data_IF_027268248422
#
_entry.id   IF_027268248422
#
_cell.length_a   1.000
_cell.length_b   1.000
_cell.length_c   1.000
_cell.angle_alpha   90.00
_cell.angle_beta   90.00
_cell.angle_gamma   90.00
#
_symmetry.space_group_name_H-M   'P 1'
#
loop_
_entity.id
_entity.type
_entity.pdbx_description
1 polymer ?
#
# COMPACT_ATOMS: atom_id res chain seq x y z
N UNK A 1 -7.38 -17.29 31.89
CA UNK A 1 -7.40 -18.43 31.20
C UNK A 1 -9.16 -19.45 31.60
N UNK A 2 -9.91 -19.22 32.17
CA UNK A 2 -11.31 -19.39 32.29
C UNK A 2 -12.46 -19.29 30.98
N UNK A 3 -12.84 -20.59 30.30
CA UNK A 3 -13.06 -20.16 29.28
C UNK A 3 -12.97 -20.55 28.07
N UNK A 4 -11.53 -21.02 28.07
CA UNK A 4 -10.78 -21.61 26.60
C UNK A 4 -10.49 -22.77 26.62
N UNK A 5 -10.37 -23.51 25.88
CA UNK A 5 -9.75 -24.70 25.36
C UNK A 5 -8.37 -25.11 26.15
N UNK A 6 -8.09 -24.24 26.80
CA UNK A 6 -6.71 -24.51 27.31
C UNK A 6 -6.95 -24.64 28.81
N UNK A 7 -8.11 -23.80 29.67
CA UNK A 7 -8.58 -24.58 30.54
C UNK A 7 -9.60 -25.48 30.89
N UNK A 8 -9.76 -26.30 29.54
CA UNK A 8 -10.70 -27.81 29.70
C UNK A 8 -9.67 -28.71 29.40
N UNK A 9 -8.41 -28.54 28.55
CA UNK A 9 -7.43 -29.38 28.47
C UNK A 9 -6.48 -29.86 29.65
N UNK A 10 -6.36 -28.93 30.43
CA UNK A 10 -5.69 -28.70 31.63
C UNK A 10 -6.49 -29.33 32.89
N UNK A 11 -7.86 -29.39 32.56
CA UNK A 11 -8.94 -30.37 33.80
C UNK A 11 -9.12 -32.04 33.44
N UNK A 12 -8.73 -31.95 31.93
CA UNK A 12 -8.93 -33.09 31.23
C UNK A 12 -7.38 -34.50 31.68
N UNK A 13 -6.46 -33.87 31.56
CA UNK A 13 -5.12 -34.09 31.86
C UNK A 13 -4.13 -34.22 33.05
N UNK A 14 -5.05 -34.80 33.65
CA UNK A 14 -4.03 -35.41 35.06
C UNK A 14 -3.46 -36.58 35.15
N UNK A 15 -3.27 -37.73 33.82
CA UNK A 15 -3.67 -38.62 33.17
C UNK A 15 -3.45 -39.32 31.90
N UNK A 16 -3.18 -38.39 30.76
CA UNK A 16 -3.04 -38.47 29.87
C UNK A 16 -1.40 -38.81 29.09
N UNK A 17 -0.80 -40.12 29.42
CA UNK A 17 0.20 -40.13 29.11
C UNK A 17 0.54 -40.52 27.58
N UNK A 18 0.70 -38.85 26.61
CA UNK A 18 1.11 -38.66 25.83
C UNK A 18 2.81 -39.69 25.45
N UNK A 19 2.70 -40.73 24.98
CA UNK A 19 3.78 -41.48 24.26
C UNK A 19 4.34 -41.18 23.40
N UNK A 20 4.48 -40.08 22.67
CA UNK A 20 5.01 -39.63 21.77
C UNK A 20 6.88 -39.63 21.69
N UNK A 21 7.58 -40.37 21.18
CA UNK A 21 8.64 -40.39 21.09
C UNK A 21 9.91 -39.46 21.12
N UNK A 22 10.33 -38.88 22.33
CA UNK A 22 10.99 -37.53 21.82
C UNK A 22 12.11 -37.76 21.64
N UNK A 23 12.73 -39.40 21.29
CA UNK A 23 13.95 -39.37 20.54
C UNK A 23 14.07 -39.73 18.99
N UNK A 24 12.68 -40.12 18.70
CA UNK A 24 12.33 -40.13 17.25
C UNK A 24 12.05 -38.60 17.06
N UNK A 25 11.34 -37.92 17.61
CA UNK A 25 11.19 -36.44 17.44
C UNK A 25 11.96 -35.54 17.10
N UNK A 26 13.28 -35.93 18.02
CA UNK A 26 14.28 -35.05 18.49
C UNK A 26 14.84 -35.81 17.51
N UNK A 27 15.20 -37.00 16.64
CA UNK A 27 15.79 -37.12 15.44
C UNK A 27 15.94 -36.65 13.77
N UNK A 28 13.91 -36.51 13.60
CA UNK A 28 13.36 -35.79 12.52
C UNK A 28 13.75 -34.84 12.78
N UNK A 29 13.87 -34.37 13.62
CA UNK A 29 13.89 -32.40 13.57
C UNK A 29 14.89 -32.04 13.83
N UNK A 30 15.88 -32.43 14.57
CA UNK A 30 17.22 -31.98 14.38
C UNK A 30 17.87 -31.77 13.11
N UNK A 31 18.69 -30.40 13.58
CA UNK A 31 19.52 -29.75 12.34
C UNK A 31 20.55 -30.69 12.38
N UNK A 32 20.72 -31.93 11.25
CA UNK A 32 21.37 -32.75 11.07
C UNK A 32 22.72 -31.85 10.48
N UNK A 33 23.73 -32.57 11.18
CA UNK A 33 25.42 -31.88 10.21
C UNK A 33 25.35 -32.90 9.06
N UNK A 34 25.13 -32.74 8.01
CA UNK A 34 25.51 -33.23 6.78
C UNK A 34 26.54 -34.48 6.38
N UNK A 35 26.37 -35.42 7.33
CA UNK A 35 27.39 -36.40 7.49
C UNK A 35 28.73 -36.82 5.86
N UNK A 36 29.58 -36.55 5.66
CA UNK A 36 30.13 -36.86 4.40
C UNK A 36 30.08 -38.61 3.95
N UNK A 37 29.37 -39.04 3.26
CA UNK A 37 29.38 -40.61 3.04
C UNK A 37 30.03 -40.58 1.60
N UNK A 38 30.35 -41.39 1.45
CA UNK A 38 31.53 -41.14 0.56
C UNK A 38 31.15 -42.88 -0.12
N UNK A 39 31.42 -42.51 -1.95
CA UNK A 39 31.66 -43.52 -2.65
C UNK A 39 31.37 -43.23 -4.19
N UNK A 40 32.99 -42.98 -4.69
CA UNK A 40 33.24 -43.03 -6.10
C UNK A 40 32.50 -42.80 -7.43
N UNK A 41 33.00 -42.06 -7.67
CA UNK A 41 33.04 -41.04 -9.37
C UNK A 41 33.93 -39.96 -9.65
N UNK A 42 34.45 -40.05 -10.06
CA UNK A 42 35.98 -39.68 -10.87
C UNK A 42 35.38 -38.27 -11.44
N UNK A 43 35.97 -36.88 -11.53
CA UNK A 43 35.36 -35.85 -12.34
C UNK A 43 35.88 -34.29 -11.69
N UNK A 44 36.88 -33.84 -11.97
CA UNK A 44 37.00 -32.44 -12.24
C UNK A 44 36.95 -31.64 -10.92
N UNK A 45 37.83 -30.87 -10.39
CA UNK A 45 37.66 -30.35 -9.28
C UNK A 45 36.53 -28.45 -9.76
N UNK A 46 35.93 -28.64 -7.93
CA UNK A 46 36.32 -27.41 -7.34
C UNK A 46 36.06 -27.48 -6.45
N UNK A 47 37.45 -26.73 -5.21
CA UNK A 47 37.29 -26.10 -4.10
C UNK A 47 36.05 -25.74 -3.65
N UNK A 48 35.26 -26.46 -2.87
CA UNK A 48 34.22 -26.17 -2.26
C UNK A 48 34.81 -25.82 -0.92
N UNK A 49 34.82 -23.92 -0.68
CA UNK A 49 35.48 -24.24 0.81
C UNK A 49 34.55 -24.21 1.72
N UNK A 50 35.04 -24.51 2.80
CA UNK A 50 34.00 -24.79 4.41
C UNK A 50 32.89 -23.48 4.45
N UNK A 51 32.23 -24.54 4.14
CA UNK A 51 30.75 -24.06 4.73
C UNK A 51 30.62 -24.04 6.36
N UNK A 52 30.69 -23.22 6.66
CA UNK A 52 30.84 -23.05 8.73
C UNK A 52 29.48 -22.54 8.42
N UNK A 53 28.94 -24.00 9.09
CA UNK A 53 26.82 -23.83 9.36
C UNK A 53 27.12 -22.86 10.18
N UNK A 54 25.89 -21.77 9.37
CA UNK A 54 25.45 -20.45 10.52
C UNK A 54 24.74 -20.73 11.16
N UNK A 55 24.72 -20.51 12.62
CA UNK A 55 23.42 -20.63 13.29
C UNK A 55 22.10 -19.77 12.77
N UNK A 56 20.65 -20.08 13.00
CA UNK A 56 19.89 -19.65 12.68
C UNK A 56 18.42 -19.59 13.54
N UNK A 57 18.79 -18.10 14.28
CA UNK A 57 17.53 -18.18 15.32
C UNK A 57 16.15 -17.89 14.35
N UNK A 58 15.87 -17.09 13.71
CA UNK A 58 15.16 -16.44 13.09
C UNK A 58 14.17 -17.49 12.00
N UNK A 59 13.19 -17.86 11.88
CA UNK A 59 12.40 -18.37 11.10
C UNK A 59 12.87 -18.69 9.77
N UNK A 60 13.37 -19.55 9.23
CA UNK A 60 13.65 -19.85 8.02
C UNK A 60 13.25 -19.08 6.66
N UNK A 61 11.54 -19.32 6.80
CA UNK A 61 10.82 -18.44 6.09
C UNK A 61 11.27 -16.59 5.95
N UNK A 62 11.02 -16.30 7.12
CA UNK A 62 11.46 -14.94 7.62
C UNK A 62 12.84 -14.54 7.07
N UNK A 63 14.13 -15.55 7.85
CA UNK A 63 15.40 -14.84 7.30
C UNK A 63 15.49 -15.32 5.99
N UNK A 64 14.68 -16.21 5.16
CA UNK A 64 15.31 -15.90 3.50
C UNK A 64 14.66 -14.83 3.46
N UNK A 65 13.30 -15.17 3.20
CA UNK A 65 12.63 -13.31 2.87
C UNK A 65 13.49 -11.86 3.21
N UNK A 66 14.25 -11.59 4.08
CA UNK A 66 14.88 -10.93 4.52
C UNK A 66 16.23 -10.77 3.64
N UNK A 67 16.84 -11.75 3.72
CA UNK A 67 17.93 -12.06 2.81
C UNK A 67 17.66 -11.60 1.02
N UNK A 68 16.82 -11.90 0.34
CA UNK A 68 15.98 -11.66 -0.95
C UNK A 68 15.48 -10.34 -1.12
N UNK A 69 15.17 -9.82 -0.04
CA UNK A 69 14.94 -8.14 0.18
C UNK A 69 16.84 -7.40 0.01
N UNK A 70 17.24 -8.16 0.61
CA UNK A 70 18.96 -7.15 0.98
C UNK A 70 19.32 -7.35 -0.13
N UNK A 71 19.25 -8.47 -0.91
CA UNK A 71 19.73 -8.70 -2.36
C UNK A 71 19.36 -7.47 -3.53
N UNK A 72 18.00 -7.31 -3.14
CA UNK A 72 17.00 -5.78 -4.00
C UNK A 72 18.24 -4.72 -3.93
N UNK A 73 18.50 -4.55 -2.43
CA UNK A 73 19.56 -3.09 -2.03
C UNK A 73 21.22 -3.59 -2.61
N UNK A 74 21.37 -3.51 -3.46
CA UNK A 74 22.93 -3.55 -4.31
C UNK A 74 24.05 -2.66 -3.39
N UNK A 75 23.73 -2.80 -2.13
CA UNK A 75 25.13 -2.03 -1.52
C UNK A 75 25.26 -2.96 0.02
N UNK A 76 26.89 -2.76 0.02
CA UNK A 76 26.84 -2.87 2.07
C UNK A 76 26.10 -2.73 2.86
N UNK A 77 25.89 -3.33 4.10
CA UNK A 77 24.85 -3.16 4.84
C UNK A 77 25.31 -1.85 5.69
N UNK A 78 26.24 -1.28 6.02
CA UNK A 78 27.15 -0.46 6.79
C UNK A 78 27.17 1.10 5.85
N UNK A 79 26.79 1.00 4.44
CA UNK A 79 26.69 1.99 3.61
C UNK A 79 24.99 2.23 3.91
N UNK A 80 24.40 1.44 3.63
CA UNK A 80 22.98 1.37 3.37
C UNK A 80 22.29 2.07 5.16
N UNK A 81 22.99 1.89 5.69
CA UNK A 81 22.45 2.18 7.47
C UNK A 81 22.89 3.73 7.49
N UNK A 82 24.72 3.99 6.84
CA UNK A 82 25.08 5.63 6.69
C UNK A 82 23.80 5.84 6.17
N UNK A 83 23.37 5.81 4.84
CA UNK A 83 22.33 6.81 3.69
C UNK A 83 21.20 6.70 4.43
N UNK A 84 21.23 5.85 5.18
CA UNK A 84 19.50 5.84 5.73
C UNK A 84 19.14 7.40 6.75
N UNK A 85 20.54 6.67 7.89
CA UNK A 85 20.87 7.44 8.98
C UNK A 85 20.95 9.13 8.48
N UNK A 86 21.51 9.66 7.07
CA UNK A 86 21.79 10.74 6.69
C UNK A 86 21.04 11.29 6.01
N UNK A 87 19.82 10.33 5.97
CA UNK A 87 18.06 10.72 5.27
C UNK A 87 18.88 10.98 3.46
N UNK A 88 19.58 10.47 3.00
CA UNK A 88 20.31 10.37 2.00
C UNK A 88 19.35 9.98 0.95
N UNK A 89 18.61 10.91 0.37
CA UNK A 89 17.55 10.27 -0.85
C UNK A 89 18.09 9.90 -2.27
N UNK A 90 19.11 10.63 -2.57
CA UNK A 90 20.25 10.07 -3.65
C UNK A 90 21.05 8.91 -3.68
N UNK A 91 20.72 8.19 -2.82
CA UNK A 91 21.36 6.80 -2.36
C UNK A 91 20.28 5.87 -2.17
N UNK A 92 19.14 6.30 -1.34
CA UNK A 92 18.17 5.02 -1.28
C UNK A 92 16.86 5.72 -1.45
N UNK A 93 16.12 5.17 -2.42
CA UNK A 93 14.78 5.57 -2.67
C UNK A 93 13.25 4.78 -2.06
N UNK A 94 12.06 5.59 -1.93
CA UNK A 94 11.26 5.33 -1.38
C UNK A 94 10.96 3.84 -1.22
N UNK A 95 11.05 3.35 -2.21
CA UNK A 95 10.54 1.80 -2.61
C UNK A 95 11.60 1.22 -1.17
N UNK A 96 13.02 0.82 -1.55
CA UNK A 96 14.06 0.73 -0.62
C UNK A 96 13.78 0.72 0.60
N UNK A 97 13.12 2.68 1.03
CA UNK A 97 13.29 2.68 2.46
C UNK A 97 11.96 2.17 2.98
N UNK A 98 10.66 1.64 2.00
CA UNK A 98 9.51 1.67 2.42
C UNK A 98 10.02 -0.53 2.74
N UNK A 99 10.77 -0.72 2.12
CA UNK A 99 11.22 -2.47 2.37
C UNK A 99 11.95 -2.68 3.55
N UNK A 100 13.11 -1.67 3.92
CA UNK A 100 13.50 -1.39 5.26
C UNK A 100 13.09 -1.62 6.60
N UNK A 101 11.66 -0.28 6.27
CA UNK A 101 10.86 -0.73 7.26
C UNK A 101 10.18 -1.73 7.61
N UNK A 102 9.51 -2.78 6.55
CA UNK A 102 8.74 -4.15 6.56
C UNK A 102 9.89 -5.10 7.19
N UNK A 103 11.19 -4.85 6.88
CA UNK A 103 12.41 -5.75 7.63
C UNK A 103 12.57 -5.58 8.30
N UNK A 104 12.53 -4.52 9.41
CA UNK A 104 12.87 -4.55 10.58
C UNK A 104 12.43 -5.34 11.74
N UNK A 105 13.34 -5.80 12.51
CA UNK A 105 13.21 -6.78 13.49
C UNK A 105 11.80 -6.32 14.22
N UNK A 106 11.43 -7.40 14.80
CA UNK A 106 10.20 -7.21 15.93
C UNK A 106 10.91 -7.19 17.47
N UNK A 107 9.90 -6.80 18.33
CA UNK A 107 10.85 -7.25 19.43
C UNK A 107 10.91 -8.36 19.75
N UNK A 108 10.15 -9.30 19.72
CA UNK A 108 10.55 -11.00 20.21
C UNK A 108 11.80 -11.47 18.98
N UNK A 109 11.86 -10.73 17.49
CA UNK A 109 13.00 -11.53 17.40
C UNK A 109 14.50 -10.35 18.05
N UNK A 110 14.24 -9.31 18.47
CA UNK A 110 15.53 -8.69 18.89
C UNK A 110 15.74 -9.17 20.38
N UNK A 111 14.78 -9.33 20.84
CA UNK A 111 14.70 -9.71 22.71
C UNK A 111 16.08 -11.54 22.42
N UNK A 112 15.49 -12.47 21.60
CA UNK A 112 16.21 -13.58 21.19
C UNK A 112 17.52 -13.07 20.66
N UNK A 113 17.78 -12.23 19.91
CA UNK A 113 19.23 -11.91 19.85
C UNK A 113 20.16 -11.44 20.65
N UNK A 114 19.39 -10.41 22.05
CA UNK A 114 19.60 -10.01 22.97
C UNK A 114 20.10 -11.05 23.55
N UNK A 115 19.35 -12.57 24.16
CA UNK A 115 19.43 -13.05 25.09
C UNK A 115 20.77 -14.65 24.06
N UNK A 116 21.04 -14.62 23.13
CA UNK A 116 21.72 -15.59 22.48
C UNK A 116 22.96 -15.14 22.92
N UNK A 117 23.47 -15.93 23.73
CA UNK A 117 25.21 -16.17 24.47
C UNK A 117 26.10 -16.67 23.89
N UNK A 118 25.96 -17.22 22.52
CA UNK A 118 27.15 -17.76 21.78
C UNK A 118 27.68 -16.60 20.67
N UNK A 119 28.56 -16.65 19.94
CA UNK A 119 29.62 -16.26 19.31
C UNK A 119 28.56 -15.46 17.62
N UNK A 120 28.17 -13.96 18.24
CA UNK A 120 27.27 -13.37 16.99
C UNK A 120 27.97 -13.53 15.45
N UNK A 121 29.05 -13.68 15.73
CA UNK A 121 29.77 -13.64 14.21
C UNK A 121 29.32 -14.64 13.74
N UNK A 122 28.63 -15.81 13.93
CA UNK A 122 28.43 -17.04 13.38
C UNK A 122 26.93 -17.09 12.69
N UNK A 123 26.53 -16.25 12.94
CA UNK A 123 24.89 -15.94 12.99
C UNK A 123 24.83 -16.33 11.36
N UNK A 124 23.31 -16.31 10.90
CA UNK A 124 22.86 -15.89 9.72
C UNK A 124 22.91 -14.53 9.04
N UNK A 125 22.69 -14.40 7.80
CA UNK A 125 22.68 -12.57 7.43
C UNK A 125 21.45 -11.77 7.55
N UNK A 126 20.71 -12.25 7.86
CA UNK A 126 19.08 -12.06 8.46
C UNK A 126 19.54 -11.35 9.64
N UNK A 127 20.15 -12.32 10.86
CA UNK A 127 20.20 -11.95 12.07
C UNK A 127 21.65 -10.79 12.30
N UNK A 128 22.74 -11.03 11.42
CA UNK A 128 23.53 -9.99 11.03
C UNK A 128 22.62 -8.63 10.50
N UNK A 129 21.93 -8.49 10.18
CA UNK A 129 21.40 -7.23 9.62
C UNK A 129 20.31 -6.82 10.69
N UNK A 130 19.76 -7.40 11.49
CA UNK A 130 19.30 -7.07 12.32
C UNK A 130 19.67 -6.83 13.68
N UNK A 131 20.84 -7.30 13.99
CA UNK A 131 22.18 -6.82 14.89
C UNK A 131 22.63 -5.41 14.14
N UNK A 132 22.60 -5.21 13.30
CA UNK A 132 23.13 -3.78 12.80
C UNK A 132 22.12 -2.59 13.07
N UNK A 133 20.97 -2.85 12.67
CA UNK A 133 19.76 -2.08 13.45
C UNK A 133 19.27 -1.88 14.17
N UNK A 134 19.54 -3.32 15.31
CA UNK A 134 19.75 -2.79 16.84
C UNK A 134 20.60 -2.02 17.34
N UNK A 135 21.77 -1.74 16.76
CA UNK A 135 22.71 -0.46 16.94
C UNK A 135 22.43 0.70 17.19
N UNK A 136 21.03 1.08 16.36
CA UNK A 136 20.56 2.41 16.51
C UNK A 136 18.76 2.49 17.40
N UNK A 137 19.28 3.12 18.25
CA UNK A 137 17.83 3.56 18.66
C UNK A 137 16.37 4.40 18.00
N UNK A 138 15.49 3.12 17.77
CA UNK A 138 14.25 3.90 17.10
C UNK A 138 14.51 3.48 15.76
N UNK A 139 15.31 2.80 15.14
CA UNK A 139 15.46 2.59 13.68
C UNK A 139 14.42 2.37 12.88
N UNK A 140 13.35 1.65 13.34
CA UNK A 140 11.93 1.97 12.43
C UNK A 140 11.35 3.33 12.49
N UNK A 141 11.38 3.94 12.93
CA UNK A 141 10.65 5.41 13.20
C UNK A 141 11.84 6.26 12.25
N UNK A 142 13.08 6.23 12.71
CA UNK A 142 14.05 6.82 11.51
C UNK A 142 13.37 6.59 10.12
N UNK A 143 13.41 5.46 9.99
CA UNK A 143 13.19 4.48 8.71
C UNK A 143 11.71 5.43 7.92
N UNK A 144 10.72 5.63 8.77
CA UNK A 144 9.18 6.21 8.33
C UNK A 144 9.64 7.63 8.66
N UNK A 145 10.44 8.40 9.10
CA UNK A 145 10.96 9.72 9.12
C UNK A 145 11.86 9.76 7.44
N UNK A 146 12.40 9.21 7.20
CA UNK A 146 12.98 9.35 6.11
C UNK A 146 11.95 8.83 4.69
N UNK A 147 11.47 7.85 4.89
CA UNK A 147 10.38 7.73 3.46
C UNK A 147 9.13 8.95 3.44
N UNK A 148 9.18 9.45 4.80
CA UNK A 148 8.18 10.86 4.58
C UNK A 148 8.83 11.88 4.07
N UNK A 149 10.24 12.22 4.44
CA UNK A 149 11.03 13.34 3.82
C UNK A 149 10.79 13.15 2.10
N UNK A 150 11.17 12.03 1.37
CA UNK A 150 11.26 11.59 0.17
C UNK A 150 10.20 12.15 -0.55
N UNK A 151 8.87 11.23 -0.07
CA UNK A 151 7.35 11.59 -0.14
C UNK A 151 7.20 13.04 -0.47
N UNK A 152 7.35 13.83 0.82
CA UNK A 152 6.57 15.00 1.15
C UNK A 152 6.10 15.65 -0.08
N UNK A 153 7.22 16.14 -0.29
CA UNK A 153 7.04 17.12 -1.76
C UNK A 153 6.41 16.76 -2.42
N UNK A 154 6.49 15.38 -3.65
CA UNK A 154 5.27 14.76 -3.83
C UNK A 154 4.11 15.21 -3.59
N UNK A 155 3.67 14.47 -2.10
CA UNK A 155 2.30 14.74 -1.67
C UNK A 155 1.86 16.29 -1.65
N UNK A 156 2.49 17.15 -1.29
CA UNK A 156 1.73 18.22 -1.35
C UNK A 156 1.66 19.05 -2.82
N UNK A 157 2.40 18.78 -3.81
CA UNK A 157 2.14 18.91 -5.17
C UNK A 157 1.17 18.41 -5.45
N UNK A 158 0.54 17.05 -5.09
CA UNK A 158 -0.38 16.49 -5.63
C UNK A 158 -1.56 16.59 -5.00
N UNK A 159 -1.55 17.22 -3.25
CA UNK A 159 -2.48 17.77 -2.60
C UNK A 159 -2.91 18.90 -3.32
N UNK A 160 -2.03 20.00 -3.48
CA UNK A 160 -1.67 21.37 -4.22
C UNK A 160 -2.49 21.14 -5.46
N UNK A 161 -2.06 20.48 -6.61
CA UNK A 161 -2.72 20.50 -8.08
C UNK A 161 -4.62 20.18 -7.81
N UNK A 162 -4.90 19.08 -7.18
CA UNK A 162 -6.17 18.65 -7.03
C UNK A 162 -6.90 19.81 -5.78
N UNK A 163 -6.56 20.76 -5.24
CA UNK A 163 -7.10 21.69 -4.62
C UNK A 163 -7.33 23.32 -5.58
N UNK A 164 -6.34 23.04 -6.65
CA UNK A 164 -6.43 24.17 -7.85
C UNK A 164 -7.34 23.90 -8.59
N UNK A 165 -7.33 22.35 -9.01
CA UNK A 165 -8.39 21.59 -9.97
C UNK A 165 -9.96 22.43 -9.17
N UNK A 166 -10.23 21.89 -8.18
CA UNK A 166 -11.06 22.12 -7.82
C UNK A 166 -11.58 23.74 -7.92
N UNK A 167 -10.99 24.27 -7.10
CA UNK A 167 -10.71 25.84 -7.39
C UNK A 167 -10.91 26.29 -8.34
N UNK A 168 -10.36 26.13 -9.74
CA UNK A 168 -10.76 26.33 -10.16
C UNK A 168 -12.11 26.02 -11.42
N UNK A 169 -12.37 24.95 -11.05
CA UNK A 169 -14.06 24.68 -11.63
C UNK A 169 -14.92 24.99 -11.22
N UNK A 170 -15.23 25.33 -9.86
CA UNK A 170 -15.59 26.51 -9.13
C UNK A 170 -15.77 27.71 -9.32
N UNK A 171 -14.49 28.29 -10.06
CA UNK A 171 -14.84 29.32 -10.25
C UNK A 171 -15.10 29.87 -12.28
N UNK A 172 -14.96 28.47 -12.74
CA UNK A 172 -15.17 28.71 -14.02
C UNK A 172 -16.76 28.54 -13.78
N UNK A 173 -17.64 27.82 -13.10
CA UNK A 173 -19.02 27.20 -12.97
C UNK A 173 -19.88 28.38 -12.75
N UNK A 174 -19.08 29.52 -11.23
CA UNK A 174 -19.33 30.76 -10.92
C UNK A 174 -19.79 31.85 -12.39
N UNK A 175 -18.43 31.99 -12.80
CA UNK A 175 -18.14 32.74 -13.64
C UNK A 175 -18.74 32.76 -15.24
N UNK A 176 -19.63 31.61 -15.24
CA UNK A 176 -19.39 31.31 -16.56
C UNK A 176 -21.41 32.04 -16.80
N UNK A 177 -21.29 32.61 -17.78
CA UNK A 177 -22.34 33.49 -18.14
C UNK A 177 -23.25 32.06 -19.24
N UNK A 178 -22.31 31.27 -19.99
CA UNK A 178 -23.20 30.84 -20.79
C UNK A 178 -23.77 29.45 -20.03
N UNK A 179 -23.11 29.43 -18.99
CA UNK A 179 -23.94 28.46 -18.22
C UNK A 179 -25.28 28.76 -17.03
N UNK A 180 -25.04 30.20 -16.96
CA UNK A 180 -26.47 30.94 -16.40
C UNK A 180 -27.68 30.64 -17.70
N UNK A 181 -27.17 31.75 -18.73
CA UNK A 181 -28.60 31.43 -19.42
C UNK A 181 -29.09 29.83 -20.05
N UNK A 182 -27.74 29.14 -20.07
CA UNK A 182 -28.29 27.65 -20.52
C UNK A 182 -29.56 27.18 -18.63
N UNK A 183 -28.97 27.34 -17.92
CA UNK A 183 -29.82 27.00 -17.19
C UNK A 183 -30.99 28.02 -16.87
N UNK A 184 -31.31 29.35 -16.94
CA UNK A 184 -32.47 29.91 -17.47
C UNK A 184 -33.40 29.72 -18.38
N UNK A 185 -32.43 28.48 -19.48
CA UNK A 185 -33.43 28.15 -20.85
C UNK A 185 -34.12 26.78 -20.26
N UNK A 186 -33.19 26.01 -19.13
CA UNK A 186 -33.71 25.16 -18.70
C UNK A 186 -35.21 24.69 -17.80
N UNK A 187 -34.97 26.31 -16.90
CA UNK A 187 -36.14 26.35 -15.67
C UNK A 187 -37.19 27.16 -16.90
N UNK A 188 -36.97 28.02 -17.73
CA UNK A 188 -38.62 28.26 -18.51
C UNK A 188 -39.07 27.14 -19.57
N UNK A 189 -38.15 25.83 -19.79
CA UNK A 189 -38.73 24.70 -20.41
C UNK A 189 -39.69 24.31 -19.34
N UNK A 190 -38.72 23.80 -18.26
CA UNK A 190 -39.92 23.00 -17.35
C UNK A 190 -40.70 23.52 -16.90
N UNK A 191 -40.74 24.95 -16.12
CA UNK A 191 -42.26 25.93 -15.99
C UNK A 191 -43.14 25.48 -17.22
N UNK A 192 -42.82 25.46 -18.35
CA UNK A 192 -43.57 25.84 -19.79
C UNK A 192 -44.36 24.11 -19.87
N UNK A 193 -43.22 23.32 -19.56
CA UNK A 193 -43.46 22.08 -19.76
C UNK A 193 -44.29 21.33 -18.49
N UNK A 194 -44.35 21.83 -16.83
CA UNK A 194 -45.25 21.64 -16.17
C UNK A 194 -46.40 22.65 -15.48
N UNK A 195 -46.77 23.33 -16.62
CA UNK A 195 -47.91 24.59 -16.38
C UNK A 195 -49.26 23.58 -15.69
N UNK A 196 -49.79 24.16 -14.98
CA UNK A 196 -50.95 23.76 -13.97
C UNK A 196 -50.70 22.77 -13.23
N UNK A 197 -49.75 22.47 -12.59
CA UNK A 197 -48.93 21.30 -11.91
C UNK A 197 -48.02 22.29 -10.70
N UNK A 198 -48.19 21.75 -9.65
CA UNK A 198 -47.07 21.74 -8.51
C UNK A 198 -46.26 22.06 -9.13
N UNK A 199 -45.61 21.89 -10.10
CA UNK A 199 -43.91 21.80 -10.54
C UNK A 199 -44.10 22.89 -11.44
N UNK A 200 -44.68 23.38 -12.08
CA UNK A 200 -44.68 24.87 -13.14
C UNK A 200 -44.34 26.14 -12.49
N UNK A 201 -44.60 26.29 -11.89
CA UNK A 201 -43.88 27.58 -11.31
C UNK A 201 -42.47 27.74 -10.22
N UNK A 202 -41.52 27.23 -10.81
CA UNK A 202 -40.44 26.75 -10.29
C UNK A 202 -39.32 28.22 -10.07
N UNK A 203 -38.36 28.31 -9.00
CA UNK A 203 -37.98 29.74 -9.11
C UNK A 203 -36.51 29.32 -9.44
N UNK A 204 -35.99 27.58 -9.51
CA UNK A 204 -34.79 26.74 -9.23
C UNK A 204 -34.99 25.26 -9.12
N UNK A 205 -33.83 24.97 -9.91
CA UNK A 205 -33.80 23.22 -9.69
C UNK A 205 -32.22 22.99 -9.04
N UNK A 206 -32.32 21.66 -8.92
CA UNK A 206 -30.75 20.71 -8.24
C UNK A 206 -30.58 20.35 -9.81
N UNK A 207 -29.07 20.48 -9.81
CA UNK A 207 -28.56 20.92 -11.04
C UNK A 207 -27.99 19.52 -11.20
N UNK A 208 -28.58 17.90 -10.28
CA UNK A 208 -28.99 16.89 -11.01
C UNK A 208 -30.05 16.52 -11.91
N UNK A 209 -31.03 17.52 -11.66
CA UNK A 209 -32.04 17.46 -13.01
C UNK A 209 -31.79 17.59 -14.18
N UNK A 210 -29.98 18.50 -14.23
CA UNK A 210 -29.96 18.53 -15.51
C UNK A 210 -29.76 16.90 -16.82
N UNK A 211 -29.11 16.05 -15.83
CA UNK A 211 -29.18 14.65 -16.11
C UNK A 211 -30.71 13.72 -16.81
N UNK A 212 -31.59 14.99 -16.27
CA UNK A 212 -33.13 14.24 -16.55
C UNK A 212 -33.47 14.84 -17.95
N UNK A 213 -32.74 15.68 -18.54
CA UNK A 213 -33.01 16.42 -19.73
C UNK A 213 -33.09 15.58 -20.92
N UNK A 214 -32.27 14.27 -21.24
CA UNK A 214 -31.65 13.14 -21.47
C UNK A 214 -32.81 12.22 -21.41
N UNK A 215 -33.57 12.15 -20.66
CA UNK A 215 -34.64 10.84 -19.93
C UNK A 215 -36.13 11.56 -21.15
N UNK A 216 -36.35 12.79 -21.28
CA UNK A 216 -37.03 13.46 -21.51
C UNK A 216 -37.77 13.80 -23.09
N UNK A 217 -38.68 12.58 -23.54
CA UNK A 217 -38.37 12.51 -24.79
C UNK A 217 -39.69 13.22 -25.40
N UNK A 218 -39.44 13.76 -26.79
CA UNK A 218 -40.49 14.30 -27.69
C UNK A 218 -41.51 13.18 -28.05
N UNK A 219 -43.15 13.51 -28.26
CA UNK A 219 -43.75 13.02 -29.04
C UNK A 219 -43.31 11.81 -30.29
N UNK A 220 -41.88 12.23 -30.98
CA UNK A 220 -41.36 11.65 -31.79
C UNK A 220 -39.83 11.07 -30.87
N UNK A 221 -40.02 9.41 -31.06
CA UNK A 221 -39.29 9.02 -30.40
C UNK A 221 -37.98 9.08 -30.15
N UNK A 222 -37.14 9.89 -31.28
CA UNK A 222 -36.07 10.11 -31.74
C UNK A 222 -35.32 11.22 -31.03
N UNK A 223 -36.16 12.33 -30.28
CA UNK A 223 -35.35 13.45 -30.37
C UNK A 223 -35.66 13.31 -28.30
N UNK A 224 -34.71 14.23 -27.54
CA UNK A 224 -35.05 14.42 -26.29
C UNK A 224 -35.16 15.96 -25.85
N UNK A 225 -35.47 15.93 -24.76
CA UNK A 225 -35.38 17.88 -24.22
C UNK A 225 -34.25 18.20 -24.41
N UNK A 226 -32.54 17.68 -24.10
CA UNK A 226 -31.56 18.00 -24.08
C UNK A 226 -31.18 18.03 -25.74
N UNK A 227 -32.01 17.49 -26.75
CA UNK A 227 -31.37 18.06 -28.17
C UNK A 227 -32.15 19.18 -28.74
N UNK A 228 -33.41 19.03 -28.52
CA UNK A 228 -34.27 20.72 -28.03
C UNK A 228 -33.38 21.58 -27.70
N UNK A 229 -33.02 21.25 -26.32
CA UNK A 229 -32.21 22.72 -25.90
C UNK A 229 -30.76 22.81 -26.53
N UNK A 230 -30.10 21.75 -26.77
CA UNK A 230 -29.47 22.06 -27.99
C UNK A 230 -29.67 22.75 -28.89
N UNK A 231 -30.06 22.74 -30.01
CA UNK A 231 -30.99 23.58 -31.28
C UNK A 231 -31.14 24.94 -30.61
N UNK A 232 -31.90 25.35 -29.78
CA UNK A 232 -32.10 26.85 -29.33
C UNK A 232 -30.98 27.08 -28.86
N UNK A 233 -29.94 26.69 -28.28
CA UNK A 233 -28.77 27.37 -27.70
C UNK A 233 -28.30 27.64 -29.10
N UNK A 234 -27.37 26.85 -29.78
CA UNK A 234 -27.06 27.20 -30.87
C UNK A 234 -27.61 28.40 -32.17
N UNK A 235 -29.37 28.38 -32.01
CA UNK A 235 -29.58 28.92 -32.69
C UNK A 235 -29.76 30.50 -32.19
N UNK A 236 -29.60 30.66 -30.80
CA UNK A 236 -29.46 32.07 -30.17
C UNK A 236 -28.66 32.68 -30.35
N UNK A 237 -27.24 31.62 -30.22
CA UNK A 237 -25.71 31.83 -29.91
C UNK A 237 -25.49 32.15 -31.84
N UNK A 238 -26.10 31.59 -32.45
CA UNK A 238 -25.52 32.04 -34.29
C UNK A 238 -26.06 33.56 -34.27
N UNK A 239 -26.94 33.84 -33.56
CA UNK A 239 -27.86 35.45 -33.31
C UNK A 239 -26.80 36.34 -33.26
N UNK A 240 -26.48 35.75 -31.68
CA UNK A 240 -25.67 36.89 -30.96
C UNK A 240 -23.67 37.05 -31.46
N UNK A 241 -23.57 35.85 -32.18
CA UNK A 241 -22.08 36.80 -33.19
C UNK A 241 -22.21 37.23 -34.08
N UNK A 242 -23.82 37.38 -35.05
CA UNK A 242 -24.46 38.20 -36.15
C UNK A 242 -24.54 39.84 -35.60
N UNK A 243 -24.64 40.28 -34.29
CA UNK A 243 -24.51 41.49 -34.06
C UNK A 243 -23.33 41.88 -34.02
#
# INVERSE_FOLDING_TARGET
>A
MQGSVWAEIQKQDADSDSEFDVSELASLFTIAPKAKGGAKSEGAGKSLGSKTDKIHLMDIRRANNTEIMLTKIKMPLSEMMSAALALDDSILDADQVENLIKFCPTKEEMDLLKNFTGDKETLGKCEQFFLELMKVPRIESKFRIFAFKIQFQTQIRDVRKNLLTVAAACEELRGSEKLKVIMKNILLIGNTLNEGTPRGQAVGFRLDSILKLVETRATSSRTTLMHFLCKESHQNYWIFMRI
#
